data_IF_166500042396
#
_entry.id   IF_166500042396
#
_cell.length_a   1.000
_cell.length_b   1.000
_cell.length_c   1.000
_cell.angle_alpha   90.00
_cell.angle_beta   90.00
_cell.angle_gamma   90.00
#
_symmetry.space_group_name_H-M   'P 1'
#
loop_
_entity.id
_entity.type
_entity.pdbx_description
1 polymer ?
#
# COMPACT_ATOMS: atom_id res chain seq x y z
N UNK A 1 28.48 -26.28 61.29
CA UNK A 1 27.98 -26.72 60.03
C UNK A 1 26.54 -26.41 59.83
N UNK A 2 26.80 -24.88 59.66
CA UNK A 2 25.39 -23.91 58.99
C UNK A 2 24.65 -24.76 58.06
N UNK A 3 23.42 -25.11 58.27
CA UNK A 3 22.38 -25.16 57.50
C UNK A 3 21.87 -24.15 56.57
N UNK A 4 22.70 -23.75 55.56
CA UNK A 4 21.69 -23.04 54.32
C UNK A 4 20.24 -23.20 54.46
N UNK A 5 19.44 -22.59 55.18
CA UNK A 5 18.03 -22.74 54.62
C UNK A 5 17.55 -22.24 53.36
N UNK A 6 17.41 -23.29 52.51
CA UNK A 6 16.85 -23.08 51.47
C UNK A 6 15.50 -22.82 51.61
N UNK A 7 14.69 -21.34 51.67
CA UNK A 7 13.54 -21.27 51.77
C UNK A 7 12.77 -21.81 50.62
N UNK A 8 11.99 -22.82 50.55
CA UNK A 8 11.06 -23.40 49.85
C UNK A 8 10.49 -21.66 48.61
N UNK A 9 10.45 -21.57 47.53
CA UNK A 9 10.44 -20.22 47.08
C UNK A 9 8.40 -20.49 46.88
N UNK A 10 7.99 -19.90 47.69
CA UNK A 10 6.59 -20.08 47.54
C UNK A 10 5.88 -19.46 46.03
N UNK A 11 5.47 -20.75 45.57
CA UNK A 11 5.10 -20.42 44.12
C UNK A 11 4.14 -18.76 43.57
N UNK A 12 3.05 -18.93 44.62
CA UNK A 12 2.89 -17.65 45.11
C UNK A 12 3.25 -16.45 44.94
N UNK A 13 4.37 -16.22 45.62
CA UNK A 13 5.05 -15.11 45.55
C UNK A 13 6.35 -14.55 44.75
N UNK A 14 6.45 -16.04 43.70
CA UNK A 14 6.86 -15.90 42.78
C UNK A 14 6.59 -15.43 41.70
N UNK A 15 4.46 -15.89 41.45
CA UNK A 15 3.91 -15.34 40.20
C UNK A 15 3.89 -13.83 40.25
N UNK A 16 3.62 -13.50 41.93
CA UNK A 16 3.31 -12.08 41.97
C UNK A 16 4.58 -10.81 41.49
N UNK A 17 5.36 -11.76 42.18
CA UNK A 17 6.76 -10.80 41.44
C UNK A 17 6.91 -10.99 39.55
N UNK A 18 6.70 -11.95 39.24
CA UNK A 18 6.34 -11.94 38.02
C UNK A 18 5.62 -11.34 37.49
N UNK A 19 4.00 -11.12 37.94
CA UNK A 19 3.04 -10.22 37.55
C UNK A 19 3.68 -8.64 37.35
N UNK A 20 3.61 -7.79 38.91
CA UNK A 20 4.71 -6.93 39.02
C UNK A 20 5.96 -6.55 37.99
N UNK A 21 6.63 -7.55 37.90
CA UNK A 21 7.74 -6.98 37.05
C UNK A 21 7.46 -7.11 35.54
N UNK A 22 6.63 -7.48 35.43
CA UNK A 22 6.15 -7.49 33.92
C UNK A 22 5.28 -5.86 33.67
N UNK A 23 4.48 -5.91 34.43
CA UNK A 23 3.80 -4.63 34.94
C UNK A 23 4.87 -3.29 34.66
N UNK A 24 5.68 -3.56 35.67
CA UNK A 24 6.36 -1.94 35.99
C UNK A 24 7.52 -2.20 34.53
N UNK A 25 7.68 -3.20 33.34
CA UNK A 25 8.52 -3.49 32.43
C UNK A 25 8.12 -2.14 31.49
N UNK A 26 9.14 -1.35 31.21
CA UNK A 26 9.23 -0.77 29.70
C UNK A 26 8.86 -1.28 28.95
N UNK A 27 7.92 -0.70 27.62
CA UNK A 27 8.44 -1.01 26.35
C UNK A 27 10.00 -1.20 25.42
N UNK A 28 10.02 -2.34 24.74
CA UNK A 28 11.62 -1.83 24.24
C UNK A 28 11.66 -2.44 22.81
N UNK A 29 12.21 -1.11 22.23
CA UNK A 29 12.31 -1.64 20.45
C UNK A 29 13.71 -2.87 20.84
N UNK A 30 13.36 -3.30 19.73
CA UNK A 30 14.48 -4.50 19.06
C UNK A 30 14.46 -4.36 17.90
N UNK A 31 15.40 -4.44 16.87
CA UNK A 31 15.89 -4.29 16.01
C UNK A 31 15.69 -6.08 14.98
N UNK A 32 15.42 -5.75 14.03
CA UNK A 32 15.22 -7.28 13.10
C UNK A 32 16.53 -7.69 12.08
N UNK A 33 17.59 -8.04 12.14
CA UNK A 33 18.13 -7.66 11.09
C UNK A 33 17.90 -8.54 9.63
N UNK A 34 17.65 -7.49 8.71
CA UNK A 34 17.07 -7.67 7.14
C UNK A 34 17.85 -7.38 6.55
N UNK A 35 18.98 -7.68 6.71
CA UNK A 35 20.14 -6.96 5.14
C UNK A 35 20.14 -7.80 4.44
N UNK A 36 20.13 -8.82 4.08
CA UNK A 36 20.18 -9.39 2.69
C UNK A 36 18.57 -9.80 1.76
N UNK A 37 17.65 -9.12 2.55
CA UNK A 37 16.12 -8.95 1.95
C UNK A 37 15.80 -7.77 1.27
N UNK A 38 15.48 -8.70 -0.25
CA UNK A 38 14.92 -7.04 -1.39
C UNK A 38 13.50 -6.67 -0.76
N UNK A 39 13.84 -5.08 -1.10
CA UNK A 39 12.80 -4.26 -0.43
C UNK A 39 12.13 -4.36 0.60
N UNK A 40 13.36 -4.40 1.77
CA UNK A 40 13.20 -4.12 3.08
C UNK A 40 14.24 -3.24 3.60
N UNK A 41 14.73 -2.53 4.57
CA UNK A 41 15.91 -2.06 5.23
C UNK A 41 16.92 -3.21 6.00
N UNK A 42 17.78 -2.52 6.08
CA UNK A 42 19.14 -3.39 6.87
C UNK A 42 18.68 -4.19 7.96
N UNK A 43 17.37 -2.91 8.87
CA UNK A 43 16.97 -3.44 9.64
C UNK A 43 15.51 -3.03 10.21
N UNK A 44 14.42 -3.89 10.88
CA UNK A 44 13.30 -3.63 10.82
C UNK A 44 13.23 -3.28 12.14
N UNK A 45 12.72 -1.70 13.11
CA UNK A 45 12.36 -1.90 14.00
C UNK A 45 10.75 -2.40 14.81
N UNK A 46 11.11 -3.28 15.44
CA UNK A 46 9.72 -4.01 16.26
C UNK A 46 9.64 -3.67 17.83
N UNK A 47 8.74 -2.99 18.21
CA UNK A 47 8.19 -2.70 19.76
C UNK A 47 7.77 -4.28 20.61
N UNK A 48 8.48 -4.67 21.48
CA UNK A 48 8.23 -5.76 22.44
C UNK A 48 7.14 -5.38 23.40
N UNK A 49 5.57 -6.05 23.18
CA UNK A 49 5.08 -5.57 24.82
C UNK A 49 5.18 -6.71 25.74
N UNK A 50 5.88 -6.78 26.58
CA UNK A 50 5.90 -7.57 27.92
C UNK A 50 5.00 -8.15 28.35
N UNK A 51 3.67 -7.15 28.39
CA UNK A 51 2.71 -7.62 29.07
C UNK A 51 1.75 -8.29 28.16
N UNK A 52 1.30 -7.98 26.70
CA UNK A 52 0.68 -9.25 26.13
C UNK A 52 1.33 -10.12 25.44
N UNK A 53 3.25 -10.34 25.97
CA UNK A 53 4.55 -11.12 24.99
C UNK A 53 4.19 -11.32 23.45
N UNK A 54 4.02 -9.64 23.37
CA UNK A 54 3.78 -9.63 21.86
C UNK A 54 4.48 -8.44 21.17
N UNK A 55 4.88 -8.95 19.87
CA UNK A 55 5.62 -7.77 19.07
C UNK A 55 4.26 -7.03 18.45
N UNK A 56 4.70 -5.72 18.29
CA UNK A 56 3.92 -4.78 17.51
C UNK A 56 4.69 -3.98 16.93
N UNK A 57 3.89 -3.45 15.75
CA UNK A 57 4.79 -2.53 14.73
C UNK A 57 4.71 -1.20 14.98
N UNK A 58 6.24 -0.90 14.96
CA UNK A 58 5.82 0.81 15.12
C UNK A 58 5.95 1.54 14.33
N UNK A 59 5.82 1.18 12.78
CA UNK A 59 5.31 1.87 11.54
C UNK A 59 3.78 2.62 12.11
N UNK A 60 2.84 1.60 12.38
CA UNK A 60 1.71 2.07 12.74
C UNK A 60 1.68 3.28 13.47
N UNK A 61 1.79 3.27 15.26
CA UNK A 61 2.21 4.84 15.80
C UNK A 61 2.79 6.35 15.32
N UNK A 62 3.93 5.37 14.35
CA UNK A 62 4.43 6.71 13.46
C UNK A 62 3.40 7.38 12.65
N UNK A 63 2.83 6.40 11.68
CA UNK A 63 2.06 6.47 10.78
C UNK A 63 0.62 7.67 11.02
N UNK A 64 0.57 7.38 12.41
CA UNK A 64 -0.89 8.67 13.00
C UNK A 64 -0.29 9.93 13.14
N UNK A 65 0.61 10.33 13.09
CA UNK A 65 1.42 11.50 13.24
C UNK A 65 1.72 12.08 11.40
N UNK A 66 1.63 11.55 10.66
CA UNK A 66 1.76 11.22 9.12
C UNK A 66 1.38 13.03 8.94
N UNK A 67 1.68 14.23 8.56
CA UNK A 67 1.22 15.38 7.64
C UNK A 67 1.07 15.35 6.57
N UNK A 68 1.74 14.13 6.07
CA UNK A 68 1.54 14.68 4.15
C UNK A 68 0.83 12.80 3.92
N UNK A 69 0.91 12.95 2.62
CA UNK A 69 1.03 11.26 2.04
C UNK A 69 2.32 10.74 2.31
N UNK A 70 1.73 8.98 1.95
CA UNK A 70 3.31 8.31 1.77
C UNK A 70 3.44 8.77 0.24
N UNK A 71 3.15 8.63 -0.36
CA UNK A 71 3.23 8.37 -1.83
C UNK A 71 2.00 9.15 -3.13
N UNK A 72 2.43 9.37 -3.94
CA UNK A 72 1.29 9.53 -4.76
C UNK A 72 0.97 8.49 -5.36
N UNK A 73 -0.47 8.25 -4.75
CA UNK A 73 -1.25 7.33 -5.16
C UNK A 73 -2.43 7.56 -5.86
N UNK A 74 -3.40 6.71 -6.69
CA UNK A 74 -4.68 6.86 -6.83
C UNK A 74 -5.34 6.88 -8.57
N UNK A 75 -6.48 7.30 -9.02
CA UNK A 75 -7.01 7.12 -9.88
C UNK A 75 -7.59 8.93 -10.22
N UNK A 76 -6.83 9.84 -11.21
CA UNK A 76 -7.50 10.76 -11.75
C UNK A 76 -8.23 10.33 -13.29
N UNK A 77 -9.32 10.71 -13.09
CA UNK A 77 -10.14 10.24 -14.30
C UNK A 77 -10.70 11.95 -14.89
N UNK A 78 -10.52 12.13 -16.23
CA UNK A 78 -10.48 13.43 -16.80
C UNK A 78 -11.25 13.33 -17.85
N UNK A 79 -11.79 14.28 -18.16
CA UNK A 79 -13.32 13.97 -19.51
C UNK A 79 -12.46 14.56 -20.99
N UNK A 80 -11.40 15.45 -20.74
CA UNK A 80 -11.19 15.78 -22.05
C UNK A 80 -9.88 15.67 -22.30
N UNK A 81 -9.10 15.61 -23.44
CA UNK A 81 -8.09 14.62 -24.02
C UNK A 81 -6.68 15.89 -23.56
N UNK A 82 -6.77 17.18 -23.39
CA UNK A 82 -6.14 18.53 -22.96
C UNK A 82 -5.93 18.41 -21.50
N UNK A 83 -6.40 18.02 -20.87
CA UNK A 83 -6.64 17.44 -19.14
C UNK A 83 -5.86 16.41 -18.93
N UNK A 84 -6.06 15.23 -20.10
CA UNK A 84 -5.15 14.09 -19.94
C UNK A 84 -3.71 14.42 -20.70
N UNK A 85 -3.27 14.94 -21.40
CA UNK A 85 -1.89 15.85 -21.84
C UNK A 85 -1.75 16.56 -20.63
N UNK A 86 -2.14 18.01 -20.43
CA UNK A 86 -1.60 18.70 -19.45
C UNK A 86 -1.28 17.53 -18.00
N UNK A 87 -1.82 16.79 -17.30
CA UNK A 87 -1.53 15.57 -15.92
C UNK A 87 -0.62 14.64 -16.36
N UNK A 88 -0.84 14.32 -17.61
CA UNK A 88 0.59 13.32 -18.06
C UNK A 88 1.93 13.35 -18.06
N UNK A 89 1.84 14.69 -18.64
CA UNK A 89 3.20 15.94 -18.57
C UNK A 89 3.60 16.73 -17.18
N UNK A 90 2.49 16.88 -17.13
CA UNK A 90 2.94 17.30 -15.10
C UNK A 90 4.01 15.76 -14.36
N UNK A 91 3.29 14.90 -14.41
CA UNK A 91 3.67 13.98 -13.51
C UNK A 91 4.35 12.44 -13.75
N UNK A 92 4.68 13.12 -15.58
CA UNK A 92 4.99 11.66 -15.91
C UNK A 92 6.50 11.69 -15.75
N UNK A 93 7.77 10.42 -15.90
CA UNK A 93 8.65 10.06 -15.68
C UNK A 93 9.61 9.02 -16.99
N UNK A 94 10.61 8.93 -16.82
CA UNK A 94 11.31 7.91 -17.82
C UNK A 94 10.88 6.94 -18.27
N UNK A 95 9.96 6.24 -17.08
CA UNK A 95 9.07 4.82 -17.59
C UNK A 95 8.10 5.06 -17.27
N UNK A 96 7.55 5.62 -17.46
CA UNK A 96 5.94 6.20 -17.78
C UNK A 96 5.47 5.64 -18.65
N UNK A 97 4.16 4.74 -18.58
CA UNK A 97 3.19 4.15 -20.15
C UNK A 97 2.12 4.32 -19.62
N UNK A 98 1.83 4.73 -21.21
CA UNK A 98 0.44 4.57 -21.56
C UNK A 98 0.05 3.55 -22.49
N UNK A 99 -1.55 2.97 -22.25
CA UNK A 99 -2.20 2.05 -22.33
C UNK A 99 -3.56 3.05 -23.20
N UNK A 100 -3.31 2.34 -24.08
CA UNK A 100 -4.89 1.97 -25.32
C UNK A 100 -5.70 1.07 -25.39
N UNK A 101 -7.25 1.15 -24.66
CA UNK A 101 -8.27 0.57 -24.88
C UNK A 101 -8.95 0.73 -26.20
N UNK A 102 -9.17 0.25 -27.32
CA UNK A 102 -9.42 0.84 -28.37
C UNK A 102 -10.80 -0.38 -28.59
N UNK A 103 -11.00 -1.13 -28.11
CA UNK A 103 -12.49 -2.13 -27.79
C UNK A 103 -13.42 -1.32 -27.06
N UNK A 104 -14.53 -1.44 -27.36
CA UNK A 104 -15.83 -1.09 -27.86
C UNK A 104 -16.92 -1.75 -25.93
N UNK A 105 -17.24 -1.23 -25.30
CA UNK A 105 -18.10 -0.17 -25.50
C UNK A 105 -17.02 0.78 -24.70
N UNK A 106 -16.01 0.64 -24.26
CA UNK A 106 -15.57 1.48 -23.52
C UNK A 106 -14.03 1.89 -24.14
N UNK A 107 -13.76 2.68 -24.98
CA UNK A 107 -12.13 2.82 -25.33
C UNK A 107 -12.12 4.03 -24.58
N UNK A 108 -10.56 4.22 -24.05
CA UNK A 108 -10.05 4.57 -23.22
C UNK A 108 -8.64 4.66 -23.25
N UNK A 109 -7.92 6.01 -22.82
CA UNK A 109 -6.26 6.14 -22.52
C UNK A 109 -6.23 6.25 -21.07
N UNK A 110 -5.27 4.93 -20.63
CA UNK A 110 -4.75 5.04 -18.99
C UNK A 110 -3.16 5.55 -19.21
N UNK A 111 -3.20 6.31 -18.07
CA UNK A 111 -1.30 6.15 -18.44
C UNK A 111 -1.15 5.81 -17.03
N UNK A 112 0.00 4.96 -16.42
CA UNK A 112 0.47 4.84 -15.44
C UNK A 112 2.00 5.59 -15.49
N UNK A 113 2.14 5.70 -14.32
CA UNK A 113 3.29 7.32 -13.91
C UNK A 113 4.06 6.50 -13.31
N UNK A 114 3.98 5.83 -12.28
CA UNK A 114 4.95 4.74 -11.78
C UNK A 114 5.08 3.74 -11.89
N UNK A 115 5.15 3.29 -13.62
CA UNK A 115 5.37 1.96 -14.20
C UNK A 115 6.69 1.25 -13.98
N UNK A 116 6.60 0.06 -14.10
CA UNK A 116 7.76 -0.71 -13.74
C UNK A 116 8.57 -0.83 -14.85
N UNK A 117 10.05 -0.73 -14.84
CA UNK A 117 11.48 -0.79 -15.48
C UNK A 117 11.90 -1.99 -15.29
N UNK A 118 12.76 -2.45 -16.60
CA UNK A 118 12.83 -4.11 -16.90
C UNK A 118 14.57 -3.78 -15.95
N UNK A 119 14.84 -4.60 -15.10
CA UNK A 119 16.56 -4.74 -14.36
C UNK A 119 16.08 -3.99 -13.18
N UNK A 120 15.27 -3.49 -12.32
CA UNK A 120 14.92 -2.73 -11.33
C UNK A 120 13.87 -2.89 -10.32
N UNK A 121 14.13 -2.90 -9.31
CA UNK A 121 13.45 -3.41 -8.18
C UNK A 121 11.68 -3.40 -8.52
N UNK A 122 10.73 -3.83 -8.22
CA UNK A 122 9.45 -3.61 -8.55
C UNK A 122 8.57 -1.84 -8.43
N UNK A 123 7.72 -1.56 -9.34
CA UNK A 123 7.59 -0.04 -8.71
C UNK A 123 5.99 -0.17 -7.93
N UNK A 124 5.73 0.97 -7.52
CA UNK A 124 4.12 0.52 -6.79
C UNK A 124 3.22 0.45 -7.70
N UNK A 125 2.89 0.90 -9.00
CA UNK A 125 2.21 1.12 -9.88
C UNK A 125 0.81 1.66 -9.72
N UNK A 126 0.68 2.29 -8.42
CA UNK A 126 -0.65 3.26 -8.16
C UNK A 126 -0.57 4.31 -8.69
N UNK A 127 -0.09 5.27 -9.33
CA UNK A 127 -0.30 6.73 -9.80
C UNK A 127 -1.04 6.54 -11.09
N UNK A 128 -2.14 6.76 -11.41
CA UNK A 128 -2.99 6.49 -12.91
C UNK A 128 -3.38 8.02 -13.10
N UNK A 129 -3.63 8.04 -14.79
CA UNK A 129 -4.65 9.06 -15.30
C UNK A 129 -5.08 8.04 -16.18
N UNK A 130 -6.83 8.27 -16.04
CA UNK A 130 -7.93 7.89 -16.90
C UNK A 130 -8.24 8.77 -18.19
N UNK A 131 -8.83 8.74 -19.50
CA UNK A 131 -9.16 9.50 -20.08
C UNK A 131 -9.80 8.46 -21.21
N UNK A 132 -11.69 8.92 -21.04
CA UNK A 132 -12.55 8.11 -21.08
C UNK A 132 -13.13 8.52 -22.88
N UNK A 133 -12.76 7.98 -23.98
CA UNK A 133 -13.49 9.15 -25.04
C UNK A 133 -14.81 9.28 -25.01
N UNK A 134 -14.86 10.47 -24.92
CA UNK A 134 -16.19 10.77 -25.11
C UNK A 134 -16.96 10.24 -26.18
N UNK A 135 -18.41 9.54 -25.84
CA UNK A 135 -19.54 8.91 -27.01
C UNK A 135 -21.01 9.36 -26.56
N UNK A 136 -20.69 10.01 -27.93
CA UNK A 136 -22.10 11.12 -27.96
C UNK A 136 -23.46 10.01 -28.69
N UNK A 137 -24.38 9.98 -28.02
CA UNK A 137 -25.88 9.55 -27.99
C UNK A 137 -25.90 8.65 -29.11
N UNK A 138 -26.15 9.75 -30.19
CA UNK A 138 -25.68 9.34 -31.70
C UNK A 138 -24.78 8.25 -32.02
N UNK A 139 -23.69 7.93 -31.37
CA UNK A 139 -22.61 7.44 -31.43
C UNK A 139 -22.76 5.66 -31.03
N UNK A 140 -23.43 5.71 -29.93
CA UNK A 140 -24.13 5.15 -29.41
C UNK A 140 -25.20 4.12 -29.55
N UNK A 141 -26.12 4.65 -30.57
CA UNK A 141 -27.18 4.66 -31.35
C UNK A 141 -27.17 3.87 -32.55
N UNK A 142 -25.96 4.40 -33.25
CA UNK A 142 -25.40 3.58 -34.69
C UNK A 142 -24.87 2.58 -34.37
N UNK A 143 -23.73 2.23 -33.03
CA UNK A 143 -23.43 0.86 -32.99
C UNK A 143 -24.18 0.24 -32.18
N UNK A 144 -25.21 0.78 -31.24
CA UNK A 144 -26.35 -0.13 -30.85
C UNK A 144 -26.79 -0.96 -32.54
N UNK A 145 -26.98 -0.27 -33.43
CA UNK A 145 -27.58 -0.67 -34.48
C UNK A 145 -26.60 -1.89 -35.63
N UNK A 146 -25.62 -1.57 -35.14
CA UNK A 146 -24.71 -2.63 -35.81
C UNK A 146 -25.01 -4.28 -36.00
N UNK A 147 -25.26 -5.26 -37.32
CA UNK A 147 -25.45 -5.99 -37.14
C UNK A 147 -26.98 -6.58 -37.00
N UNK A 148 -27.90 -6.01 -36.50
CA UNK A 148 -29.11 -5.99 -36.12
C UNK A 148 -29.93 -5.49 -37.89
N UNK A 149 -30.51 -6.70 -37.65
CA UNK A 149 -31.81 -6.37 -38.90
C UNK A 149 -32.50 -5.20 -38.93
N UNK A 150 -32.77 -4.45 -39.86
CA UNK A 150 -33.78 -3.31 -39.66
C UNK A 150 -35.20 -3.55 -40.60
N UNK A 151 -36.38 -3.48 -39.78
CA UNK A 151 -37.40 -3.37 -40.63
C UNK A 151 -37.66 -2.70 -41.78
N UNK A 152 -37.75 -3.17 -43.12
CA UNK A 152 -38.39 -2.20 -44.58
C UNK A 152 -39.86 -1.98 -44.47
N UNK A 153 -40.24 -0.90 -43.98
CA UNK A 153 -41.78 -0.27 -44.59
C UNK A 153 -42.13 -0.45 -46.24
#
# INVERSE_FOLDING_TARGET
MSKTDDAALDAHGIDLIKALATEAAEATILIVDTKDQAGLPAGVPVAFDRKAQAFKSVKGLIEEFRQAPDRRKGTATVETLASFIALVDRHKDDDSVLFGKTVWPDPKLTAVLDYDKEGVPARNRSHRIVYAFPLTEEFKAWVNGNAKPMPQD
#
